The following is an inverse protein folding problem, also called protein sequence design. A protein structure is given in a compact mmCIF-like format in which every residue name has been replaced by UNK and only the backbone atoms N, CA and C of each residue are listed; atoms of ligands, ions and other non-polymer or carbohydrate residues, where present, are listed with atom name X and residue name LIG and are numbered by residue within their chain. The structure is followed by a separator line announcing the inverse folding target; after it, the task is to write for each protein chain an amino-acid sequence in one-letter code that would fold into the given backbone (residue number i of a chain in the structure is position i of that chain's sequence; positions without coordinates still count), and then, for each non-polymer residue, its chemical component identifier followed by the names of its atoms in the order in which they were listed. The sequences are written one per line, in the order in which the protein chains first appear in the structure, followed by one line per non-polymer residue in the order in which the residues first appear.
data_IF_538827691718
#
_entry.id   IF_538827691718
#
_cell.length_a   1.000
_cell.length_b   1.000
_cell.length_c   1.000
_cell.angle_alpha   90.00
_cell.angle_beta   90.00
_cell.angle_gamma   90.00
#
_symmetry.space_group_name_H-M   'P 1'
#
loop_
_entity.id
_entity.type
_entity.pdbx_description
1 polymer ?
#
# COMPACT_ATOMS: atom_id res chain seq x y z
N UNK A 1 -17.26 11.18 -10.47
CA UNK A 1 -17.34 10.01 -9.99
C UNK A 1 -15.95 9.76 -8.86
N UNK A 2 -16.15 9.77 -7.70
CA UNK A 2 -15.30 10.13 -6.79
C UNK A 2 -14.60 8.59 -6.65
N UNK A 3 -12.87 8.56 -6.53
CA UNK A 3 -12.43 6.54 -6.02
C UNK A 3 -12.64 6.34 -5.19
N UNK A 4 -12.53 5.29 -4.66
CA UNK A 4 -12.57 4.36 -3.63
C UNK A 4 -10.81 4.45 -3.01
N UNK A 5 -10.53 4.59 -1.54
CA UNK A 5 -9.34 4.06 -1.06
C UNK A 5 -9.70 2.86 -0.55
N UNK A 6 -8.80 1.82 -0.88
CA UNK A 6 -8.62 0.42 0.12
C UNK A 6 -7.22 0.65 0.60
N UNK A 7 -7.30 0.35 2.06
CA UNK A 7 -6.64 0.46 3.28
C UNK A 7 -6.10 -1.01 3.77
N UNK A 8 -4.88 -1.53 3.26
CA UNK A 8 -4.41 -2.73 3.59
C UNK A 8 -4.15 -2.97 5.45
N UNK A 9 -4.86 -3.25 5.96
CA UNK A 9 -4.89 -3.34 7.44
C UNK A 9 -4.95 -4.78 8.08
N UNK A 10 -5.18 -5.43 7.43
CA UNK A 10 -5.10 -7.03 7.68
C UNK A 10 -4.11 -7.62 8.57
N UNK A 11 -2.51 -7.31 8.15
CA UNK A 11 -1.63 -7.61 9.00
C UNK A 11 -1.01 -6.47 10.12
N UNK A 12 -2.25 -5.59 10.79
CA UNK A 12 -1.39 -5.14 11.68
C UNK A 12 -1.25 -5.48 12.63
N UNK A 13 -2.32 -6.38 13.14
CA UNK A 13 -1.99 -7.28 14.53
C UNK A 13 -0.55 -7.71 14.65
N UNK A 14 -0.28 -8.52 13.95
CA UNK A 14 1.22 -9.46 13.88
C UNK A 14 2.22 -8.68 14.43
N UNK A 15 2.54 -7.24 13.57
CA UNK A 15 3.99 -6.80 13.63
C UNK A 15 3.87 -6.42 15.09
N UNK A 16 2.53 -5.99 15.46
CA UNK A 16 2.28 -5.02 16.78
C UNK A 16 2.39 -5.68 18.07
N UNK A 17 1.66 -7.12 17.99
CA UNK A 17 1.66 -8.07 19.00
C UNK A 17 0.12 -8.03 20.06
N UNK A 18 -0.56 -6.94 19.37
CA UNK A 18 -1.92 -6.49 19.82
C UNK A 18 -2.28 -5.62 18.65
N UNK A 19 -3.68 -5.73 18.09
CA UNK A 19 -4.26 -4.51 18.22
C UNK A 19 -4.63 -3.42 18.86
N UNK A 20 -4.14 -3.29 20.26
CA UNK A 20 -4.44 -2.37 21.39
C UNK A 20 -3.28 -1.35 21.36
N UNK A 21 -2.46 -1.11 20.68
CA UNK A 21 -1.74 0.04 20.14
C UNK A 21 -1.73 0.14 18.87
N UNK A 22 -2.84 0.60 18.30
CA UNK A 22 -2.96 2.15 16.87
C UNK A 22 -2.09 2.92 17.75
N UNK A 23 -1.02 3.00 17.13
CA UNK A 23 0.14 3.91 18.05
C UNK A 23 -0.47 5.69 17.36
N UNK A 24 -0.75 6.35 18.77
CA UNK A 24 -1.15 7.44 17.89
C UNK A 24 0.37 7.98 17.86
N UNK A 25 0.50 8.96 16.43
CA UNK A 25 1.99 9.39 15.92
C UNK A 25 1.66 11.31 16.27
N UNK A 26 0.45 11.65 15.62
CA UNK A 26 -0.11 12.73 16.07
C UNK A 26 -0.61 13.78 17.35
N UNK A 27 -0.12 15.12 17.43
CA UNK A 27 -0.15 15.22 18.56
C UNK A 27 -1.50 15.00 19.85
N UNK A 28 -2.35 14.87 19.04
CA UNK A 28 -3.47 14.62 20.06
C UNK A 28 -4.17 13.18 19.42
N UNK A 29 -3.11 12.13 18.87
CA UNK A 29 -2.95 10.93 19.16
C UNK A 29 -3.83 9.98 18.00
N UNK A 30 -3.49 10.72 17.04
CA UNK A 30 -4.24 10.97 15.60
C UNK A 30 -3.03 9.54 14.71
N UNK A 31 -3.24 8.69 14.66
CA UNK A 31 -2.41 7.31 13.34
C UNK A 31 -1.81 8.18 12.07
N UNK A 32 -1.12 6.84 12.01
CA UNK A 32 -0.64 7.37 10.16
C UNK A 32 -2.00 6.78 9.34
N UNK A 33 -3.09 6.36 9.74
CA UNK A 33 -4.28 6.37 8.98
C UNK A 33 -4.61 7.06 9.01
N UNK A 34 -5.37 7.85 9.97
CA UNK A 34 -6.00 9.00 10.03
C UNK A 34 -5.04 10.59 9.08
N UNK A 35 -4.03 10.42 8.57
CA UNK A 35 -3.51 11.45 7.99
C UNK A 35 -3.54 10.65 6.17
N UNK A 36 -3.01 9.56 6.50
CA UNK A 36 -3.75 9.34 5.14
C UNK A 36 -4.95 9.14 4.73
N UNK A 37 -6.16 8.97 5.22
CA UNK A 37 -7.72 9.13 4.91
C UNK A 37 -8.18 10.85 5.00
N UNK A 38 -7.46 11.84 5.49
CA UNK A 38 -7.68 13.21 5.30
C UNK A 38 -7.17 13.56 4.39
N UNK A 39 -5.60 13.34 3.36
CA UNK A 39 -5.36 13.65 2.46
C UNK A 39 -6.24 12.93 1.18
N UNK A 40 -6.60 11.67 1.63
CA UNK A 40 -7.60 11.03 0.39
C UNK A 40 -8.69 11.97 0.47
N UNK A 41 -9.66 12.37 1.31
CA UNK A 41 -10.70 13.36 1.34
C UNK A 41 -10.36 14.02 0.80
N UNK A 42 -9.55 15.21 1.47
CA UNK A 42 -8.83 16.26 0.67
C UNK A 42 -8.48 16.07 -0.75
N UNK A 43 -8.10 15.10 -1.34
CA UNK A 43 -7.64 14.53 -2.44
C UNK A 43 -9.25 14.45 -3.32
N UNK A 44 -10.10 13.68 -3.14
CA UNK A 44 -11.72 13.88 -3.42
C UNK A 44 -11.87 12.19 -3.85
N UNK A 45 -11.46 11.80 -2.71
CA UNK A 45 -11.68 10.47 -2.78
C UNK A 45 -13.76 10.02 -2.25
N UNK A 46 -14.07 9.48 -1.97
CA UNK A 46 -15.75 9.50 -2.04
C UNK A 46 -15.79 8.37 -0.15
N UNK A 47 -15.07 7.38 -0.71
CA UNK A 47 -15.26 6.00 0.27
C UNK A 47 -14.02 5.22 0.27
N UNK A 48 -13.88 5.02 1.85
CA UNK A 48 -12.81 4.19 2.58
C UNK A 48 -12.94 2.97 2.90
N UNK A 49 -12.55 1.62 2.43
CA UNK A 49 -12.82 0.23 2.38
C UNK A 49 -11.43 0.03 3.32
N UNK A 50 -11.35 -0.75 4.34
CA UNK A 50 -10.41 -1.66 5.05
C UNK A 50 -10.62 -3.17 5.13
N UNK A 51 -9.43 -3.39 4.44
CA UNK A 51 -9.08 -4.90 4.68
C UNK A 51 -8.59 -5.31 6.10
N UNK A 52 -9.61 -6.06 6.76
CA UNK A 52 -9.40 -6.44 8.31
C UNK A 52 -8.93 -7.75 8.06
N UNK A 53 -8.73 -8.78 9.49
CA UNK A 53 -9.36 -9.73 10.05
C UNK A 53 -10.79 -9.25 11.07
N UNK A 54 -11.68 -10.29 10.23
CA UNK A 54 -12.96 -9.97 10.84
C UNK A 54 -13.37 -10.19 12.94
N UNK A 55 -11.98 -10.67 13.05
CA UNK A 55 -12.27 -10.81 14.28
C UNK A 55 -11.94 -8.71 15.00
N UNK A 56 -11.54 -8.34 14.28
CA UNK A 56 -11.28 -7.12 14.41
C UNK A 56 -12.48 -5.52 14.18
N UNK A 57 -13.28 -5.88 13.19
CA UNK A 57 -14.51 -5.55 12.65
C UNK A 57 -14.83 -4.26 14.02
N UNK A 58 -15.46 -4.59 15.18
CA UNK A 58 -15.90 -3.81 15.89
C UNK A 58 -14.66 -3.41 16.20
N UNK A 59 -13.67 -2.92 16.54
CA UNK A 59 -12.91 -1.80 17.15
C UNK A 59 -11.91 -1.18 15.95
N UNK A 60 -12.09 -1.58 15.12
CA UNK A 60 -11.74 -0.43 13.76
C UNK A 60 -13.67 0.35 13.42
N UNK A 61 -13.69 -0.12 13.81
CA UNK A 61 -15.75 1.03 14.09
C UNK A 61 -15.64 1.53 14.58
N UNK A 62 -15.40 1.24 15.92
CA UNK A 62 -15.03 1.98 17.22
C UNK A 62 -14.29 3.53 16.92
N UNK A 63 -12.73 3.27 16.12
CA UNK A 63 -12.01 3.93 16.22
C UNK A 63 -12.18 4.93 14.97
N UNK A 64 -12.36 4.55 13.90
CA UNK A 64 -13.08 5.29 12.77
C UNK A 64 -14.32 5.83 12.33
N UNK A 65 -15.49 4.98 12.67
CA UNK A 65 -16.52 5.80 11.93
C UNK A 65 -16.95 7.08 13.10
N UNK A 66 -16.92 6.91 14.27
CA UNK A 66 -17.24 8.14 14.67
C UNK A 66 -16.02 9.83 14.12
N UNK A 67 -15.00 9.40 13.83
CA UNK A 67 -14.23 10.44 13.37
C UNK A 67 -14.51 10.68 12.12
N UNK A 68 -14.77 9.61 10.85
CA UNK A 68 -15.25 9.50 9.65
C UNK A 68 -16.82 9.99 8.97
N UNK A 69 -17.67 10.11 10.06
CA UNK A 69 -19.06 10.34 9.99
C UNK A 69 -19.00 11.51 9.33
N UNK A 70 -19.80 11.85 8.24
CA UNK A 70 -20.04 12.86 7.52
C UNK A 70 -19.53 13.12 6.87
N UNK A 71 -18.20 13.11 6.75
CA UNK A 71 -17.10 13.10 5.73
C UNK A 71 -16.36 12.66 5.00
N UNK A 72 -16.78 10.86 4.89
CA UNK A 72 -16.61 9.92 3.80
C UNK A 72 -17.01 8.62 3.85
N UNK A 73 -17.57 8.10 3.26
CA UNK A 73 -18.17 6.41 3.02
C UNK A 73 -16.77 5.58 3.70
N UNK A 74 -17.91 4.71 4.66
CA UNK A 74 -16.89 4.06 5.35
C UNK A 74 -17.30 2.34 5.01
N UNK A 75 -16.67 1.43 4.45
CA UNK A 75 -16.34 0.12 4.21
C UNK A 75 -15.42 -1.13 4.89
N UNK A 76 -16.03 -2.35 4.79
CA UNK A 76 -14.78 -3.13 5.49
C UNK A 76 -14.84 -4.53 4.73
N UNK A 77 -13.97 -4.93 4.79
CA UNK A 77 -13.65 -6.52 3.84
C UNK A 77 -12.75 -7.02 4.83
N UNK A 78 -13.14 -8.41 4.69
CA UNK A 78 -12.51 -9.39 5.11
C UNK A 78 -11.98 -10.38 4.08
N UNK A 79 -10.24 -10.74 5.05
CA UNK A 79 -8.87 -11.08 4.12
C UNK A 79 -9.33 -12.22 4.93
N UNK A 80 -9.91 -13.35 4.22
CA UNK A 80 -9.98 -15.11 5.20
C UNK A 80 -8.79 -16.54 4.27
N UNK A 81 -8.26 -16.92 4.98
CA UNK A 81 -7.79 -17.96 4.18
C UNK A 81 -9.07 -18.83 3.64
N UNK A 82 -10.32 -18.48 3.35
CA UNK A 82 -11.01 -19.61 2.68
C UNK A 82 -10.77 -19.37 1.28
N UNK A 83 -10.93 -20.24 0.50
CA UNK A 83 -10.36 -20.65 -0.74
C UNK A 83 -11.57 -20.89 -1.84
N UNK A 84 -12.80 -21.36 -1.32
CA UNK A 84 -13.78 -21.61 -1.92
C UNK A 84 -14.42 -20.25 -2.44
N UNK A 85 -14.72 -19.44 -2.23
CA UNK A 85 -14.59 -18.19 -2.89
C UNK A 85 -14.46 -18.05 -4.81
N UNK A 86 -13.14 -18.64 -4.85
CA UNK A 86 -12.09 -19.05 -5.62
C UNK A 86 -12.02 -20.44 -6.03
N UNK A 87 -13.11 -21.07 -5.99
CA UNK A 87 -13.60 -22.67 -6.89
C UNK A 87 -12.53 -23.24 -5.87
N UNK A 88 -11.82 -22.99 -4.88
CA UNK A 88 -10.53 -24.15 -4.44
C UNK A 88 -11.25 -24.75 -3.42
N UNK A 89 -11.90 -25.65 -3.64
CA UNK A 89 -12.40 -26.91 -2.64
C UNK A 89 -11.08 -27.80 -1.32
N UNK A 90 -10.66 -27.10 -0.97
CA UNK A 90 -9.00 -27.56 -0.70
C UNK A 90 -8.92 -26.94 1.25
N UNK A 91 -8.54 -27.21 2.41
CA UNK A 91 -8.11 -26.34 2.82
C UNK A 91 -6.67 -26.63 3.26
N UNK A 92 -6.05 -25.36 3.16
CA UNK A 92 -4.47 -25.28 3.16
C UNK A 92 -4.14 -24.70 4.58
N UNK A 93 -3.37 -25.47 5.40
CA UNK A 93 -2.77 -25.03 6.61
C UNK A 93 -1.73 -23.26 6.18
N UNK A 94 -1.43 -22.55 6.72
CA UNK A 94 -1.51 -21.62 6.32
C UNK A 94 -0.46 -20.79 7.80
N UNK A 95 0.86 -20.61 7.58
CA UNK A 95 1.50 -19.69 8.94
C UNK A 95 1.81 -17.96 8.79
N UNK A 96 1.22 -17.68 6.93
CA UNK A 96 1.22 -15.94 6.96
C UNK A 96 -0.11 -16.24 5.78
N UNK A 97 -0.88 -15.31 5.79
CA UNK A 97 -2.09 -14.70 4.81
C UNK A 97 -1.48 -15.15 3.42
N UNK A 98 -2.37 -14.96 2.34
CA UNK A 98 -2.28 -15.14 1.46
C UNK A 98 -1.55 -14.26 0.52
N UNK A 99 -1.19 -12.58 1.32
CA UNK A 99 -0.70 -12.00 0.52
C UNK A 99 -1.21 -10.53 -0.01
N UNK A 100 -0.60 -9.56 -0.34
CA UNK A 100 -1.38 -8.27 -0.18
C UNK A 100 -2.58 -7.99 -1.90
N UNK A 101 -1.94 -8.89 -3.10
CA UNK A 101 -3.04 -9.22 -4.11
C UNK A 101 -3.93 -10.21 -4.08
N UNK A 102 -3.56 -10.64 -3.24
CA UNK A 102 -5.32 -11.38 -2.28
C UNK A 102 -6.43 -10.84 -1.59
N UNK A 103 -5.46 -9.94 -0.37
CA UNK A 103 -6.42 -8.98 0.06
C UNK A 103 -6.82 -8.34 -0.92
N UNK A 104 -6.62 -7.73 -1.99
CA UNK A 104 -6.70 -6.59 -3.05
C UNK A 104 -8.57 -7.37 -3.66
N UNK A 105 -8.42 -8.72 -4.09
CA UNK A 105 -8.89 -9.65 -4.49
C UNK A 105 -10.22 -10.05 -3.58
N UNK A 106 -10.10 -10.14 -2.38
CA UNK A 106 -11.41 -10.15 -1.44
C UNK A 106 -12.14 -8.97 -1.46
N UNK A 107 -11.81 -7.66 -1.72
CA UNK A 107 -12.87 -6.41 -1.90
C UNK A 107 -13.34 -6.50 -3.09
N UNK A 108 -13.47 -7.54 -3.79
CA UNK A 108 -14.13 -7.75 -5.65
C UNK A 108 -15.35 -7.38 -5.30
N UNK A 109 -16.31 -7.43 -4.13
CA UNK A 109 -17.39 -7.80 -3.99
C UNK A 109 -18.09 -6.83 -3.56
N UNK A 110 -17.08 -5.58 -3.40
CA UNK A 110 -17.66 -4.52 -2.61
C UNK A 110 -17.33 -2.98 -3.02
N UNK A 111 -15.81 -3.36 -3.54
CA UNK A 111 -15.62 -2.13 -5.16
C UNK A 111 -16.02 -2.08 -6.16
N UNK A 112 -16.56 -0.99 -6.68
CA UNK A 112 -17.36 -0.62 -8.38
C UNK A 112 -16.95 -0.05 -8.95
N UNK A 113 -16.27 0.66 -8.44
CA UNK A 113 -15.31 1.82 -9.10
C UNK A 113 -13.75 1.87 -9.11
N UNK A 114 -13.04 2.64 -9.68
CA UNK A 114 -11.89 3.10 -9.74
C UNK A 114 -11.20 3.31 -8.26
N UNK A 115 -10.27 2.56 -7.79
CA UNK A 115 -10.25 2.75 -6.59
C UNK A 115 -8.17 2.88 -5.96
N UNK A 116 -7.99 3.12 -5.34
CA UNK A 116 -6.40 3.53 -4.67
C UNK A 116 -6.21 2.20 -3.73
N UNK A 117 -5.17 1.81 -3.66
CA UNK A 117 -4.79 0.92 -2.64
C UNK A 117 -3.65 0.97 -1.72
N UNK A 118 -3.45 1.50 -0.47
CA UNK A 118 -2.14 1.59 0.03
C UNK A 118 -2.27 0.88 1.26
N UNK A 119 -1.13 1.04 1.96
CA UNK A 119 -1.06 0.17 3.04
C UNK A 119 -1.31 0.75 4.49
N UNK A 120 -1.35 0.16 5.37
CA UNK A 120 -1.90 1.15 7.01
C UNK A 120 -1.23 1.17 7.71
N UNK A 121 0.54 1.70 7.25
CA UNK A 121 1.57 1.95 8.52
C UNK A 121 2.50 2.87 7.76
N UNK A 122 1.77 3.06 6.31
CA UNK A 122 3.06 4.39 5.77
C UNK A 122 2.20 5.49 5.89
N UNK A 123 3.24 6.73 5.90
CA UNK A 123 2.60 7.70 5.75
C UNK A 123 3.18 8.13 4.54
N UNK A 124 2.06 8.94 3.03
CA UNK A 124 2.34 9.19 2.10
C UNK A 124 2.52 10.54 1.48
N UNK A 125 1.72 11.12 1.88
CA UNK A 125 1.41 13.23 1.77
C UNK A 125 0.71 13.22 0.72
N UNK A 126 0.04 14.43 1.10
CA UNK A 126 -1.07 14.82 0.13
C UNK A 126 -0.61 14.43 -1.20
N UNK A 127 0.38 15.05 -2.16
CA UNK A 127 0.64 15.28 -3.27
C UNK A 127 0.58 13.46 -3.73
N UNK A 128 0.52 12.54 -3.14
CA UNK A 128 0.40 11.34 -4.00
C UNK A 128 -0.97 11.20 -4.01
N UNK A 129 -1.55 11.29 -2.95
CA UNK A 129 -3.28 11.53 -3.07
C UNK A 129 -3.69 12.10 -4.33
N UNK A 130 -3.79 13.63 -4.28
CA UNK A 130 -3.84 14.60 -5.30
C UNK A 130 -3.61 14.01 -6.51
N UNK A 131 -2.55 13.46 -6.91
CA UNK A 131 -2.36 13.02 -8.41
C UNK A 131 -2.66 11.30 -8.09
N UNK A 132 -2.40 10.48 -7.54
CA UNK A 132 -3.42 9.65 -7.77
C UNK A 132 -4.97 9.78 -7.95
N UNK A 133 -5.54 10.34 -7.50
CA UNK A 133 -6.82 10.47 -7.39
C UNK A 133 -7.52 11.53 -8.86
N UNK A 134 -6.36 12.46 -9.35
CA UNK A 134 -6.30 12.77 -11.11
C UNK A 134 -6.52 11.81 -11.67
N UNK A 135 -5.39 11.13 -11.59
CA UNK A 135 -5.21 9.38 -12.52
C UNK A 135 -6.34 8.98 -12.56
N UNK A 136 -7.29 8.81 -11.05
CA UNK A 136 -8.21 7.57 -11.52
C UNK A 136 -9.87 8.54 -11.88
N UNK A 137 -9.82 9.28 -11.61
CA UNK A 137 -10.54 10.29 -12.22
C UNK A 137 -10.55 10.88 -13.29
N UNK A 138 -9.24 10.80 -14.61
CA UNK A 138 -9.14 11.33 -15.78
C UNK A 138 -8.49 10.43 -16.69
N UNK A 139 -7.50 9.54 -16.02
CA UNK A 139 -6.68 8.40 -17.35
C UNK A 139 -6.90 6.52 -17.15
N UNK A 140 -7.16 6.68 -16.00
CA UNK A 140 -7.64 5.30 -15.39
C UNK A 140 -8.22 4.20 -16.55
N UNK A 141 -8.25 3.26 -16.44
CA UNK A 141 -8.57 1.99 -17.63
C UNK A 141 -9.06 0.74 -17.18
N UNK A 142 -9.56 -0.15 -18.12
CA UNK A 142 -9.23 -1.58 -17.57
C UNK A 142 -8.14 -2.40 -18.04
N UNK A 143 -7.05 -1.48 -18.69
CA UNK A 143 -5.94 -1.56 -19.15
C UNK A 143 -4.84 -0.62 -18.95
N UNK A 144 -5.19 0.28 -17.99
CA UNK A 144 -4.49 1.25 -17.66
C UNK A 144 -4.52 1.82 -16.15
N UNK A 145 -3.83 1.05 -15.52
CA UNK A 145 -3.63 1.37 -14.07
C UNK A 145 -2.13 2.52 -13.96
N UNK A 146 -1.93 2.53 -12.72
CA UNK A 146 -1.10 3.16 -11.95
C UNK A 146 0.08 2.52 -10.54
N UNK A 147 0.77 3.80 -10.25
CA UNK A 147 1.64 3.25 -9.22
C UNK A 147 2.12 4.89 -8.69
N UNK A 148 2.35 5.11 -7.20
CA UNK A 148 2.74 6.27 -7.30
C UNK A 148 4.07 6.06 -7.03
N UNK A 149 5.15 6.32 -7.85
CA UNK A 149 6.65 6.34 -7.75
C UNK A 149 7.37 7.15 -6.73
N UNK A 150 7.92 7.03 -5.59
CA UNK A 150 8.67 7.40 -5.07
C UNK A 150 10.12 7.64 -5.20
N UNK A 151 11.20 8.38 -4.66
CA UNK A 151 12.65 8.39 -5.00
C UNK A 151 13.60 7.64 -3.82
N UNK A 152 14.19 7.03 -4.26
CA UNK A 152 14.61 5.71 -3.50
C UNK A 152 15.27 6.46 -1.67
N UNK A 153 15.96 7.61 -2.44
CA UNK A 153 16.50 8.53 -1.15
C UNK A 153 15.70 9.30 -0.39
N UNK A 154 14.36 8.88 -0.68
CA UNK A 154 13.82 9.54 -0.05
C UNK A 154 12.58 8.51 0.79
N UNK A 155 13.05 7.30 0.63
CA UNK A 155 12.28 6.51 1.46
C UNK A 155 13.22 5.41 2.67
N UNK A 156 14.03 5.50 2.60
CA UNK A 156 15.19 4.98 3.29
C UNK A 156 15.04 4.66 5.06
N UNK A 157 15.77 3.76 5.70
CA UNK A 157 15.83 4.38 7.11
C UNK A 157 17.12 4.54 7.58
N UNK A 158 17.86 5.27 8.83
CA UNK A 158 19.09 5.19 9.15
C UNK A 158 19.20 4.16 9.85
N UNK A 159 18.52 3.25 10.25
CA UNK A 159 18.59 2.23 11.36
C UNK A 159 18.70 0.92 10.58
N UNK A 160 18.78 0.84 9.23
CA UNK A 160 18.82 -0.76 8.51
C UNK A 160 18.64 -0.74 6.97
N UNK A 161 18.52 -1.60 6.42
CA UNK A 161 18.34 -1.98 4.86
C UNK A 161 16.99 -2.33 5.04
N UNK A 162 16.14 -2.22 4.23
CA UNK A 162 14.83 -1.93 3.95
C UNK A 162 14.70 -2.80 2.29
N UNK A 163 13.32 -3.06 2.20
CA UNK A 163 13.06 -3.82 1.36
C UNK A 163 11.83 -2.30 -0.05
N UNK A 164 12.38 -2.72 -0.90
CA UNK A 164 11.81 -1.72 -1.70
C UNK A 164 11.70 -2.29 -3.07
N UNK A 165 10.22 -2.08 -4.00
CA UNK A 165 10.18 -2.41 -5.31
C UNK A 165 10.04 -1.73 -6.23
N UNK A 166 11.57 -2.15 -7.11
CA UNK A 166 12.61 -0.66 -7.64
C UNK A 166 12.10 -1.11 -9.31
N UNK A 167 11.54 0.13 -9.75
CA UNK A 167 10.55 0.47 -10.88
C UNK A 167 11.93 0.58 -11.94
N UNK A 168 11.73 0.13 -12.84
CA UNK A 168 12.10 0.62 -14.74
C UNK A 168 10.74 1.01 -14.92
N UNK A 169 11.24 2.15 -15.82
CA UNK A 169 10.04 2.76 -16.50
C UNK A 169 10.98 3.48 -17.22
N UNK A 170 10.01 3.27 -18.41
CA UNK A 170 9.91 3.95 -20.38
C UNK A 170 9.69 5.18 -20.15
N UNK A 171 10.30 5.54 -21.45
CA UNK A 171 9.99 7.21 -21.70
C UNK A 171 8.79 7.65 -21.68
N UNK A 172 7.71 7.05 -22.13
CA UNK A 172 6.57 7.49 -21.88
C UNK A 172 6.05 7.20 -20.02
N UNK A 173 6.62 6.49 -19.53
CA UNK A 173 6.19 6.96 -17.59
C UNK A 173 6.25 5.68 -17.45
N UNK A 174 5.61 4.64 -18.63
CA UNK A 174 5.15 3.13 -17.82
C UNK A 174 6.32 2.44 -17.41
N UNK A 175 5.82 1.82 -16.33
CA UNK A 175 6.49 0.40 -15.62
C UNK A 175 6.50 -0.52 -16.58
N UNK A 176 7.88 -0.85 -16.92
CA UNK A 176 8.57 -1.86 -17.77
C UNK A 176 8.89 -3.38 -16.93
N UNK A 177 9.14 -2.99 -15.53
CA UNK A 177 9.82 -4.27 -14.84
C UNK A 177 9.47 -3.28 -13.04
N UNK A 178 9.19 -4.31 -12.30
CA UNK A 178 9.37 -4.25 -11.02
C UNK A 178 9.88 -5.35 -10.44
N UNK A 179 11.37 -4.86 -9.76
CA UNK A 179 12.68 -5.59 -8.93
C UNK A 179 12.24 -5.39 -7.55
N UNK A 180 11.50 -6.28 -6.43
CA UNK A 180 11.59 -6.18 -5.35
C UNK A 180 13.39 -6.62 -4.77
N UNK A 181 13.75 -5.78 -3.90
CA UNK A 181 14.76 -5.75 -3.52
C UNK A 181 15.10 -5.63 -2.30
N UNK A 182 15.50 -6.25 -1.24
CA UNK A 182 15.15 -7.14 -0.35
C UNK A 182 16.20 -5.75 0.99
N UNK A 183 17.15 -5.67 0.65
CA UNK A 183 18.24 -5.09 1.16
C UNK A 183 18.70 -3.62 0.54
N UNK A 184 18.17 -2.89 0.77
CA UNK A 184 17.84 -1.29 0.22
C UNK A 184 18.54 -0.43 1.22
N UNK A 185 19.31 0.36 0.96
CA UNK A 185 20.25 1.33 2.08
C UNK A 185 21.05 2.41 1.99
N UNK A 186 21.73 3.23 2.47
CA UNK A 186 22.52 4.59 2.10
C UNK A 186 23.96 4.33 2.45
N UNK A 187 24.72 4.40 1.56
CA UNK A 187 26.13 4.43 2.04
C UNK A 187 26.62 5.42 2.75
N UNK A 188 27.73 5.52 3.17
CA UNK A 188 28.64 6.27 4.18
C UNK A 188 28.56 7.63 2.86
N UNK A 189 28.94 7.93 1.84
CA UNK A 189 28.25 8.73 1.08
C UNK A 189 27.06 9.55 0.37
N UNK A 190 26.24 9.12 1.22
CA UNK A 190 24.80 9.52 0.78
C UNK A 190 24.25 8.70 -0.30
N UNK A 191 25.08 7.91 -0.94
CA UNK A 191 24.51 6.93 -2.10
C UNK A 191 23.59 6.02 -2.14
N UNK A 192 22.52 5.33 -2.46
CA UNK A 192 21.74 4.08 -2.58
C UNK A 192 22.30 3.19 -3.30
N UNK A 193 22.42 2.08 -2.57
CA UNK A 193 22.59 0.65 -2.98
C UNK A 193 22.11 -0.15 -2.23
N UNK A 194 21.67 -1.69 -3.44
CA UNK A 194 20.43 -2.51 -2.84
C UNK A 194 21.60 -4.03 -2.44
N UNK A 195 21.74 -5.20 -1.73
CA UNK A 195 22.47 -6.61 -1.81
C UNK A 195 22.02 -7.43 -1.95
N UNK A 196 22.24 -8.36 -2.92
CA UNK A 196 21.71 -9.81 -3.17
C UNK A 196 22.97 -10.47 -2.85
N UNK A 197 22.14 -11.89 -3.69
CA UNK A 197 23.37 -13.02 -3.49
C UNK A 197 24.06 -12.61 -4.54
N UNK A 198 24.13 -11.51 -5.69
CA UNK A 198 25.41 -11.16 -6.00
C UNK A 198 26.55 -10.32 -5.80
N UNK A 199 25.93 -9.75 -4.57
CA UNK A 199 26.93 -8.32 -4.54
C UNK A 199 26.10 -7.51 -4.04
N UNK A 200 26.87 -6.21 -3.77
CA UNK A 200 26.46 -4.52 -3.80
C UNK A 200 26.33 -4.48 -4.73
N UNK A 201 24.77 -3.66 -5.63
CA UNK A 201 24.67 -2.75 -6.54
C UNK A 201 24.17 -1.39 -6.28
N UNK A 202 24.75 -0.25 -6.82
CA UNK A 202 24.39 1.53 -6.89
C UNK A 202 23.27 1.01 -7.38
N UNK A 203 21.96 2.24 -6.94
CA UNK A 203 21.21 2.36 -7.29
C UNK A 203 21.24 3.86 -7.52
N UNK A 204 20.96 4.79 -8.52
CA UNK A 204 20.72 6.31 -8.69
C UNK A 204 19.85 6.80 -7.51
N UNK A 205 20.00 7.62 -6.53
CA UNK A 205 19.40 8.26 -5.59
C UNK A 205 17.57 8.88 -6.05
N UNK A 206 17.38 8.96 -7.29
CA UNK A 206 15.80 9.41 -7.97
C UNK A 206 15.40 8.49 -8.44
N UNK A 207 16.05 6.80 -8.09
CA UNK A 207 15.61 5.75 -9.24
C UNK A 207 14.17 5.97 -8.37
N UNK A 208 13.00 5.14 -8.98
CA UNK A 208 11.48 5.18 -8.60
C UNK A 208 11.48 3.68 -7.81
N UNK A 209 10.68 3.78 -6.94
CA UNK A 209 10.27 2.92 -5.75
C UNK A 209 8.80 2.64 -5.68
N UNK A 210 8.37 1.62 -5.49
CA UNK A 210 6.76 1.46 -5.25
C UNK A 210 6.86 1.18 -4.14
N UNK A 211 5.63 2.26 -3.29
CA UNK A 211 5.49 2.19 -1.78
C UNK A 211 4.19 1.56 -1.32
N UNK A 212 3.74 0.40 -2.55
CA UNK A 212 2.50 0.13 -2.48
C UNK A 212 1.14 1.22 -2.40
N UNK A 213 1.09 1.98 -3.71
CA UNK A 213 0.68 3.27 -3.62
C UNK A 213 -0.14 2.70 -4.88
N UNK A 214 -1.36 2.09 -5.35
CA UNK A 214 -1.66 1.35 -6.70
C UNK A 214 -2.89 1.85 -6.79
N UNK A 215 -2.96 2.28 -8.15
CA UNK A 215 -4.19 2.46 -8.95
C UNK A 215 -4.96 1.78 -9.36
N UNK A 216 -6.39 1.16 -9.41
CA UNK A 216 -6.84 0.21 -10.54
C UNK A 216 -8.10 0.61 -10.61
N UNK A 217 -9.13 -0.13 -11.94
CA UNK A 217 -9.85 -0.13 -12.00
C UNK A 217 -10.13 -1.85 -11.77
N UNK A 218 -11.91 -1.99 -11.04
CA UNK A 218 -12.67 -3.50 -10.71
C UNK A 218 -12.03 -4.47 -11.77
N UNK A 219 -11.70 -4.14 -13.00
CA UNK A 219 -11.03 -5.10 -14.21
C UNK A 219 -9.61 -5.97 -13.43
N UNK A 220 -9.10 -5.27 -12.53
CA UNK A 220 -8.02 -5.90 -11.46
C UNK A 220 -8.33 -7.12 -11.23
N UNK A 221 -9.65 -6.94 -10.80
CA UNK A 221 -10.32 -8.36 -9.74
C UNK A 221 -10.36 -9.37 -10.69
N UNK A 222 -10.58 -9.61 -12.02
CA UNK A 222 -11.29 -10.65 -12.83
C UNK A 222 -9.76 -11.08 -13.54
N UNK A 223 -9.06 -9.91 -13.40
CA UNK A 223 -7.31 -10.38 -14.14
C UNK A 223 -6.51 -11.09 -13.38
N UNK A 224 -6.69 -10.80 -12.36
CA UNK A 224 -6.00 -11.47 -11.00
C UNK A 224 -6.46 -12.65 -10.35
N UNK A 225 -7.62 -12.76 -10.62
CA UNK A 225 -8.08 -14.17 -10.12
C UNK A 225 -7.60 -15.42 -10.06
N UNK A 226 -7.34 -15.45 -11.54
CA UNK A 226 -6.71 -17.00 -12.23
C UNK A 226 -5.28 -17.05 -11.82
N UNK A 227 -4.18 -15.64 -11.73
CA UNK A 227 -3.19 -15.98 -11.17
C UNK A 227 -3.09 -16.57 -10.17
N UNK A 228 -4.33 -15.67 -9.12
CA UNK A 228 -4.22 -16.19 -7.63
C UNK A 228 -4.33 -17.57 -7.44
N UNK A 229 -5.50 -17.80 -8.48
CA UNK A 229 -6.08 -19.95 -8.21
C UNK A 229 -4.33 -20.55 -8.56
N UNK A 230 -3.57 -20.09 -9.61
CA UNK A 230 -2.47 -20.78 -10.08
C UNK A 230 -1.94 -20.91 -9.24
N UNK A 231 -1.63 -19.70 -8.33
CA UNK A 231 -0.20 -19.29 -6.90
C UNK A 231 -0.47 -20.20 -6.10
N UNK A 232 -1.47 -20.58 -5.41
CA UNK A 232 -2.05 -21.36 -4.85
C UNK A 232 -1.77 -22.71 -5.21
N UNK A 233 -2.17 -23.45 -6.46
CA UNK A 233 -1.60 -24.65 -6.67
C UNK A 233 -0.43 -25.22 -6.21
N UNK A 234 0.53 -23.80 -6.93
CA UNK A 234 1.80 -23.97 -7.27
C UNK A 234 2.68 -23.73 -5.47
N UNK A 235 1.76 -23.53 -4.86
CA UNK A 235 2.80 -23.28 -3.31
C UNK A 235 1.74 -23.96 -2.28
N UNK A 236 0.91 -24.78 -2.51
CA UNK A 236 -0.16 -25.41 -1.52
C UNK A 236 0.93 -26.00 -0.31
N UNK A 237 2.40 -26.68 -0.70
CA UNK A 237 3.51 -26.73 0.44
C UNK A 237 3.65 -25.94 1.02
N UNK A 238 3.75 -24.57 0.79
CA UNK A 238 4.60 -23.49 1.06
C UNK A 238 3.82 -22.35 1.87
N UNK A 239 3.67 -22.87 3.32
CA UNK A 239 2.84 -22.11 4.04
C UNK A 239 3.05 -20.60 4.75
N UNK A 240 4.58 -20.08 3.97
CA UNK A 240 4.59 -19.11 4.10
C UNK A 240 4.84 -17.78 2.82
N UNK A 241 4.59 -18.70 1.50
CA UNK A 241 4.45 -18.12 -0.03
C UNK A 241 3.31 -16.80 -0.08
N UNK A 242 3.63 -15.70 0.07
CA UNK A 242 2.88 -14.65 -0.79
C UNK A 242 2.63 -14.39 -1.71
N UNK A 243 1.25 -13.92 -2.79
CA UNK A 243 0.49 -13.30 -3.35
C UNK A 243 0.56 -11.77 -3.49
N UNK A 244 2.16 -11.45 -3.78
CA UNK A 244 1.77 -9.86 -3.53
C UNK A 244 1.52 -8.81 -5.17
N UNK A 245 0.63 -7.12 -4.91
CA UNK A 245 0.46 -6.75 -6.34
C UNK A 245 1.50 -6.58 -6.85
N UNK A 246 2.73 -6.73 -7.10
CA UNK A 246 3.93 -6.42 -7.81
C UNK A 246 3.79 -7.65 -8.50
N UNK A 247 3.17 -8.95 -8.11
CA UNK A 247 3.68 -9.93 -8.82
C UNK A 247 2.28 -10.58 -9.94
N UNK A 248 1.23 -9.74 -8.96
CA UNK A 248 0.71 -9.51 -10.66
C UNK A 248 0.77 -8.51 -11.60
N UNK A 249 0.79 -7.26 -11.15
CA UNK A 249 1.39 -5.93 -12.09
C UNK A 249 2.44 -6.58 -13.19
N UNK A 250 3.49 -7.34 -12.44
CA UNK A 250 4.42 -7.64 -13.67
C UNK A 250 4.08 -8.55 -14.55
N UNK A 251 2.69 -9.66 -14.20
CA UNK A 251 2.81 -10.82 -14.90
C UNK A 251 1.71 -10.23 -16.23
N UNK A 252 0.78 -9.16 -15.90
CA UNK A 252 -0.18 -8.54 -16.55
C UNK A 252 1.02 -7.22 -17.51
N UNK A 253 2.09 -6.69 -17.43
CA UNK A 253 2.67 -6.22 -18.39
C UNK A 253 3.05 -7.55 -19.37
N UNK A 254 4.10 -8.14 -18.77
CA UNK A 254 4.55 -9.39 -19.73
C UNK A 254 3.48 -9.75 -20.75
N UNK A 255 2.07 -10.05 -19.95
CA UNK A 255 1.38 -10.84 -21.11
C UNK A 255 0.61 -9.28 -22.12
N UNK A 256 1.17 -8.25 -21.62
CA UNK A 256 0.72 -7.16 -22.38
C UNK A 256 -0.97 -6.74 -22.18
N UNK A 257 -1.28 -7.15 -21.35
CA UNK A 257 -3.10 -7.30 -20.88
C UNK A 257 -3.17 -5.58 -20.26
N UNK A 258 -2.30 -5.14 -19.45
CA UNK A 258 -2.32 -3.77 -18.77
C UNK A 258 -0.76 -3.01 -19.15
N UNK A 259 -1.25 -1.87 -18.79
CA UNK A 259 -0.25 -0.61 -18.96
C UNK A 259 -0.09 -0.28 -17.55
N UNK A 260 1.09 0.23 -16.58
CA UNK A 260 1.03 1.13 -15.43
C UNK A 260 2.07 1.87 -15.52
N UNK A 261 1.06 3.30 -15.38
CA UNK A 261 1.48 4.49 -15.18
C UNK A 261 2.43 4.71 -14.06
N UNK A 262 3.50 5.48 -13.91
CA UNK A 262 4.73 5.58 -12.76
C UNK A 262 4.27 7.35 -12.55
N UNK A 263 3.66 7.50 -11.57
CA UNK A 263 2.92 8.66 -11.03
C UNK A 263 4.30 9.22 -10.27
N UNK A 264 4.92 10.53 -10.63
CA UNK A 264 6.40 10.41 -9.77
C UNK A 264 5.78 11.73 -8.64
N UNK A 265 5.85 11.13 -7.48
CA UNK A 265 5.52 12.40 -5.90
C UNK A 265 7.06 12.93 -5.58
N UNK A 266 6.87 14.12 -5.20
CA UNK A 266 8.11 14.41 -4.18
C UNK A 266 8.04 14.07 -2.82
N UNK A 267 6.81 13.55 -2.66
CA UNK A 267 6.72 13.62 -1.04
C UNK A 267 7.40 12.84 -0.57
N UNK A 268 8.15 13.14 0.94
CA UNK A 268 8.53 12.25 1.88
C UNK A 268 7.80 11.16 2.29
N UNK A 269 8.15 10.01 2.02
CA UNK A 269 7.48 8.90 2.38
C UNK A 269 8.35 8.55 4.05
N UNK A 270 7.48 7.67 5.08
CA UNK A 270 7.74 7.56 5.97
C UNK A 270 6.87 6.51 6.83
N UNK A 271 7.69 5.53 7.25
CA UNK A 271 6.31 4.41 8.20
C UNK A 271 7.05 3.98 9.09
N UNK A 272 6.65 2.71 9.94
CA UNK A 272 7.38 2.08 10.88
C UNK A 272 7.44 0.84 10.46
N UNK A 273 8.90 0.75 10.11
CA UNK A 273 9.81 -0.71 9.39
C UNK A 273 10.16 -1.31 10.72
N UNK A 274 10.67 -0.52 11.82
CA UNK A 274 11.40 -0.67 13.07
C UNK A 274 10.76 -0.37 14.22
N UNK A 275 10.66 -0.62 15.42
CA UNK A 275 10.08 -0.11 16.44
C UNK A 275 10.94 1.15 16.87
N UNK A 276 11.68 1.21 17.03
CA UNK A 276 12.95 2.62 16.82
C UNK A 276 12.94 3.26 15.78
N UNK A 277 11.82 3.36 14.81
CA UNK A 277 11.55 4.34 13.99
C UNK A 277 10.09 5.35 14.14
N UNK A 278 9.65 4.95 15.62
CA UNK A 278 8.51 5.45 16.29
C UNK A 278 9.05 7.31 16.61
N UNK A 279 9.56 7.54 17.27
CA UNK A 279 10.31 9.14 17.69
C UNK A 279 10.21 9.47 16.47
N UNK A 280 11.16 9.25 15.04
CA UNK A 280 11.22 9.88 14.15
C UNK A 280 9.94 10.10 13.31
N UNK A 281 9.19 8.92 13.36
CA UNK A 281 7.91 9.37 13.05
C UNK A 281 7.09 10.72 13.67
N UNK A 282 7.01 10.20 14.35
CA UNK A 282 6.15 11.43 15.82
C UNK A 282 7.00 12.46 15.42
N UNK A 283 8.21 12.81 15.05
CA UNK A 283 9.02 14.22 14.48
C UNK A 283 8.51 14.71 13.37
N UNK A 284 8.48 13.38 12.77
CA UNK A 284 7.70 13.80 11.20
C UNK A 284 6.78 14.72 11.28
N UNK A 285 5.85 14.04 11.75
CA UNK A 285 4.02 14.76 12.35
C UNK A 285 4.13 15.62 12.58
N UNK A 286 4.85 16.03 13.52
CA UNK A 286 4.63 17.07 14.43
C UNK A 286 5.90 18.51 13.50
N UNK A 287 6.21 18.22 12.76
CA UNK A 287 6.94 18.65 12.07
C UNK A 287 6.23 19.64 10.61
N UNK A 288 5.28 18.09 10.40
CA UNK A 288 4.25 18.29 9.28
C UNK A 288 3.03 19.60 9.57
N UNK A 289 2.49 19.35 11.26
CA UNK A 289 1.36 20.36 11.88
C UNK A 289 1.97 21.61 12.23
N UNK A 290 3.62 21.32 12.44
CA UNK A 290 4.36 22.93 12.85
C UNK A 290 4.07 24.01 11.70
N UNK A 291 4.38 23.13 10.35
CA UNK A 291 4.50 24.00 9.13
C UNK A 291 3.86 24.05 8.70
N UNK A 292 2.02 23.71 8.64
CA UNK A 292 0.78 24.07 8.82
C UNK A 292 0.17 23.07 7.46
N UNK A 293 0.98 21.90 7.09
CA UNK A 293 0.64 20.94 6.15
C UNK A 293 -0.84 20.43 7.21
N UNK A 294 -0.81 19.89 8.10
CA UNK A 294 -1.61 19.61 8.77
C UNK A 294 -2.27 20.35 9.87
N UNK A 295 -3.81 20.64 9.72
CA UNK A 295 -4.04 21.29 11.79
C UNK A 295 -3.86 20.78 12.33
N UNK A 296 -3.35 21.04 14.19
CA UNK A 296 -3.33 20.13 15.35
C UNK A 296 -4.46 18.32 15.11
N UNK A 297 -5.21 19.34 14.88
CA UNK A 297 -6.50 18.14 15.36
C UNK A 297 -7.37 18.16 13.72
N UNK A 298 -6.97 17.06 12.78
CA UNK A 298 -7.39 16.38 11.93
C UNK A 298 -8.61 16.50 11.96
N UNK A 299 -10.04 16.13 12.70
CA UNK A 299 -11.06 15.88 12.52
C UNK A 299 -11.90 17.19 13.28
N UNK A 300 -11.15 18.14 13.77
CA UNK A 300 -11.97 18.62 14.78
C UNK A 300 -12.61 20.20 13.63
#
# INVERSE_FOLDING_TARGET
MKPTLLILAAGMASRYGSMKQVDGFGPNGETIIDYSIYDAIKAGFGKVTFIIREEFVDSFKAIFEPKLAGRVETDYVFQSFDLKPFGINKEIERAKPWGTAHAVLAARNQVKEPFCVINADDYYGYDAFEKMAKFLTTEVKDNLYSLVGYQIDRTLSDYGSVSRGVCKVDDAGNMVEINERTEVYFKEDSTVAYKDATGEHALPNDTRVSMNFWGFTPAIFKQSEQMFVDFVAANENNPKAEFFIPLAADKLIKDGTAAFKVIPTGSKWFGVTYKEDKPIVQKSISDLVANGVYPEKLWD
#
